data_IF_959561311568
#
_entry.id   IF_959561311568
#
_cell.length_a   1.000
_cell.length_b   1.000
_cell.length_c   1.000
_cell.angle_alpha   90.00
_cell.angle_beta   90.00
_cell.angle_gamma   90.00
#
_symmetry.space_group_name_H-M   'P 1'
#
loop_
_entity.id
_entity.type
_entity.pdbx_description
1 polymer ?
#
# COMPACT_ATOMS: atom_id res chain seq x y z
N UNK A 1 -5.49 4.19 -23.87
CA UNK A 1 -5.76 5.22 -23.28
C UNK A 1 -6.74 6.26 -24.39
N UNK A 2 -7.41 7.01 -24.33
CA UNK A 2 -8.07 7.65 -25.01
C UNK A 2 -7.04 9.13 -25.40
N UNK A 3 -7.24 9.62 -26.16
CA UNK A 3 -7.02 10.98 -26.44
C UNK A 3 -6.81 11.78 -25.08
N UNK A 4 -8.01 12.15 -24.53
CA UNK A 4 -8.83 12.79 -23.15
C UNK A 4 -7.82 12.31 -22.21
N UNK A 5 -7.48 11.42 -22.02
CA UNK A 5 -7.08 10.10 -20.92
C UNK A 5 -5.17 10.08 -21.10
N UNK A 6 -4.73 10.32 -22.42
CA UNK A 6 -3.68 11.01 -22.17
C UNK A 6 -3.25 12.20 -21.96
N UNK A 7 -3.96 13.44 -22.75
CA UNK A 7 -3.85 14.83 -22.12
C UNK A 7 -4.10 15.11 -20.55
N UNK A 8 -5.17 14.17 -20.15
CA UNK A 8 -5.40 14.48 -18.51
C UNK A 8 -3.88 13.98 -18.23
N UNK A 9 -3.30 12.92 -18.50
CA UNK A 9 -1.99 11.97 -17.75
C UNK A 9 -1.24 13.42 -17.95
N UNK A 10 -0.66 14.27 -18.97
CA UNK A 10 0.06 14.68 -19.33
C UNK A 10 0.06 16.23 -18.39
N UNK A 11 -0.93 16.93 -18.39
CA UNK A 11 -1.06 17.74 -17.57
C UNK A 11 -1.15 17.58 -16.40
N UNK A 12 -1.49 16.54 -15.56
CA UNK A 12 -1.35 16.09 -14.16
C UNK A 12 -0.12 15.80 -13.97
N UNK A 13 1.08 15.38 -14.83
CA UNK A 13 2.39 15.23 -14.76
C UNK A 13 3.34 16.99 -14.59
N UNK A 14 2.75 17.44 -15.49
CA UNK A 14 3.66 18.56 -15.91
C UNK A 14 4.29 19.77 -14.40
N UNK A 15 3.79 19.50 -13.28
CA UNK A 15 3.83 20.24 -12.32
C UNK A 15 4.67 19.48 -11.60
N UNK A 16 6.04 20.37 -10.72
CA UNK A 16 6.96 19.58 -10.05
C UNK A 16 8.22 19.37 -10.35
N UNK A 17 9.15 18.54 -9.92
CA UNK A 17 10.20 18.28 -9.68
C UNK A 17 10.50 17.48 -11.14
N UNK A 18 11.85 17.98 -11.33
CA UNK A 18 12.34 17.06 -12.95
C UNK A 18 13.53 16.77 -13.02
N UNK A 19 13.92 15.17 -13.96
CA UNK A 19 14.85 14.75 -13.74
C UNK A 19 15.20 13.86 -15.39
N UNK A 20 16.67 14.47 -15.91
CA UNK A 20 16.70 13.59 -16.87
C UNK A 20 17.14 12.05 -17.24
N UNK A 21 17.31 11.41 -15.68
CA UNK A 21 17.83 10.36 -15.38
C UNK A 21 16.30 9.36 -15.53
N UNK A 22 16.31 8.10 -15.90
CA UNK A 22 15.68 7.35 -16.08
C UNK A 22 15.15 6.25 -14.93
N UNK A 23 14.73 7.17 -13.81
CA UNK A 23 14.43 6.27 -12.51
C UNK A 23 12.85 5.90 -12.66
N UNK A 24 12.81 4.43 -11.89
CA UNK A 24 11.87 3.37 -11.60
C UNK A 24 11.77 3.89 -10.27
N UNK A 25 10.63 3.53 -9.95
CA UNK A 25 10.25 3.09 -8.58
C UNK A 25 8.70 2.25 -8.46
N UNK A 26 9.05 1.53 -7.39
CA UNK A 26 7.72 0.35 -8.00
C UNK A 26 7.02 0.56 -5.95
N UNK A 27 6.18 1.04 -5.88
CA UNK A 27 5.24 1.67 -4.51
C UNK A 27 4.48 0.00 -4.17
N UNK A 28 4.74 -0.71 -3.66
CA UNK A 28 3.73 -1.87 -3.52
C UNK A 28 2.79 -1.67 -1.93
N UNK A 29 1.67 -1.68 -1.68
CA UNK A 29 0.78 -1.06 -0.66
C UNK A 29 0.51 -2.78 -0.35
N UNK A 30 0.19 -2.49 0.86
CA UNK A 30 -0.65 -3.55 1.82
C UNK A 30 -0.49 -4.62 2.61
N UNK A 31 1.12 -4.49 2.36
CA UNK A 31 2.20 -6.00 3.24
C UNK A 31 1.61 -6.17 4.47
N UNK A 32 1.73 -6.59 5.11
CA UNK A 32 1.72 -7.44 6.95
C UNK A 32 0.10 -7.05 7.18
N UNK A 33 -0.97 -6.84 6.43
CA UNK A 33 -2.11 -6.73 6.38
C UNK A 33 -3.10 -8.05 6.20
N UNK A 34 -4.07 -8.28 7.64
CA UNK A 34 -4.83 -9.55 7.39
C UNK A 34 -5.77 -9.19 6.01
N UNK A 35 -6.13 -9.69 5.44
CA UNK A 35 -7.38 -9.97 4.23
C UNK A 35 -7.95 -11.15 4.36
N UNK A 36 -8.65 -11.59 2.88
CA UNK A 36 -9.32 -13.28 3.41
C UNK A 36 -8.68 -14.12 4.10
N UNK A 37 -8.89 -14.23 5.29
CA UNK A 37 -8.25 -15.26 5.94
C UNK A 37 -8.67 -17.05 5.12
N UNK A 38 -9.36 -16.85 4.56
CA UNK A 38 -9.39 -18.44 3.77
C UNK A 38 -10.57 -18.66 2.71
N UNK A 39 -10.79 -19.64 2.28
CA UNK A 39 -11.57 -19.82 1.06
C UNK A 39 -13.45 -20.21 1.75
N UNK A 40 -13.05 -21.13 2.28
CA UNK A 40 -14.64 -21.38 3.07
C UNK A 40 -14.85 -19.64 4.04
N UNK A 41 -14.32 -19.05 4.54
CA UNK A 41 -14.58 -17.41 4.48
C UNK A 41 -15.28 -16.71 3.80
N UNK A 42 -14.88 -17.20 2.80
CA UNK A 42 -14.94 -16.44 1.39
C UNK A 42 -16.51 -16.65 1.19
N UNK A 43 -16.33 -17.74 1.04
CA UNK A 43 -17.44 -18.88 0.49
C UNK A 43 -18.96 -18.77 1.34
N UNK A 44 -18.45 -18.35 3.13
CA UNK A 44 -19.80 -18.10 3.86
C UNK A 44 -20.24 -16.90 3.67
N UNK A 45 -18.94 -15.89 3.51
CA UNK A 45 -19.64 -14.41 3.40
C UNK A 45 -20.17 -13.99 1.92
N UNK A 46 -20.20 -14.93 0.84
CA UNK A 46 -20.74 -14.60 0.08
C UNK A 46 -22.06 -15.27 -0.17
N UNK A 47 -22.44 -16.84 0.87
CA UNK A 47 -23.71 -17.33 0.91
C UNK A 47 -24.49 -16.03 1.84
N UNK A 48 -23.72 -15.85 2.97
CA UNK A 48 -24.50 -14.11 3.47
C UNK A 48 -24.88 -13.04 2.85
N UNK A 49 -24.86 -12.96 1.81
CA UNK A 49 -25.10 -12.11 0.64
C UNK A 49 -24.34 -11.13 1.08
N UNK A 50 -23.21 -10.97 1.64
CA UNK A 50 -22.17 -9.92 1.60
C UNK A 50 -21.86 -9.38 0.06
N UNK A 51 -21.14 -8.55 -1.02
CA UNK A 51 -21.43 -8.05 -2.16
C UNK A 51 -19.49 -8.37 -2.78
N UNK A 52 -18.94 -9.32 -1.99
CA UNK A 52 -17.49 -9.72 -2.23
C UNK A 52 -16.80 -10.25 -3.27
N UNK A 53 -18.26 -10.74 -4.16
CA UNK A 53 -17.83 -11.80 -5.02
C UNK A 53 -16.84 -11.51 -6.42
N UNK A 54 -17.11 -10.39 -6.78
CA UNK A 54 -16.29 -9.30 -7.98
C UNK A 54 -15.29 -8.80 -7.57
N UNK A 55 -14.75 -8.64 -5.79
CA UNK A 55 -13.88 -8.19 -5.67
C UNK A 55 -12.34 -8.32 -5.78
N UNK A 56 -11.64 -8.44 -6.29
CA UNK A 56 -10.45 -8.78 -6.12
C UNK A 56 -9.37 -9.15 -5.06
N UNK A 57 -9.48 -8.22 -4.23
CA UNK A 57 -9.09 -8.00 -3.23
C UNK A 57 -9.28 -9.34 -1.98
N UNK A 58 -11.31 -9.28 -1.78
CA UNK A 58 -11.69 -10.12 -1.12
C UNK A 58 -11.44 -11.52 -1.76
N UNK A 59 -10.86 -11.75 -3.13
CA UNK A 59 -11.15 -13.12 -3.66
C UNK A 59 -9.47 -13.38 -3.18
N UNK A 60 -8.63 -12.42 -3.98
CA UNK A 60 -7.10 -12.85 -4.29
C UNK A 60 -6.22 -12.33 -2.80
N UNK A 61 -6.33 -11.37 -2.05
CA UNK A 61 -5.92 -10.97 -1.30
C UNK A 61 -5.83 -11.68 0.01
N UNK A 62 -3.79 -11.49 0.59
CA UNK A 62 -4.42 -12.86 1.96
C UNK A 62 -3.26 -12.40 2.55
N UNK A 63 -3.27 -12.29 4.23
CA UNK A 63 -1.44 -12.41 4.47
C UNK A 63 -0.84 -13.05 3.60
N UNK A 64 0.29 -12.39 3.63
CA UNK A 64 1.64 -13.20 2.39
C UNK A 64 1.97 -14.32 3.36
N UNK A 65 2.29 -15.35 1.93
CA UNK A 65 3.11 -16.53 2.85
C UNK A 65 4.42 -16.55 2.30
N UNK A 66 5.41 -17.39 2.80
CA UNK A 66 6.89 -17.54 2.58
C UNK A 66 6.92 -17.41 1.03
N UNK A 67 6.14 -18.83 0.45
CA UNK A 67 5.91 -18.73 -1.46
C UNK A 67 6.03 -17.43 -2.31
N UNK A 68 4.84 -16.56 -1.39
CA UNK A 68 5.02 -15.21 -2.02
C UNK A 68 6.41 -14.10 -2.55
N UNK A 69 6.84 -14.58 -1.12
CA UNK A 69 8.01 -13.35 -1.00
C UNK A 69 9.28 -14.12 -1.99
N UNK A 70 9.34 -15.74 -1.89
CA UNK A 70 10.35 -16.31 -1.89
C UNK A 70 10.51 -16.26 -3.66
N UNK A 71 9.35 -16.37 -4.51
CA UNK A 71 8.35 -16.18 -5.56
C UNK A 71 8.75 -14.62 -6.42
N UNK A 72 8.83 -13.74 -5.30
CA UNK A 72 8.82 -12.24 -6.15
C UNK A 72 10.38 -11.70 -6.41
N UNK A 73 11.28 -12.65 -5.00
CA UNK A 73 12.67 -12.52 -5.07
C UNK A 73 13.15 -13.12 -6.19
N UNK A 74 12.97 -14.19 -6.52
CA UNK A 74 12.98 -14.86 -8.00
C UNK A 74 13.21 -14.01 -8.61
N UNK A 75 12.02 -13.73 -9.15
CA UNK A 75 11.78 -12.54 -10.06
C UNK A 75 13.38 -11.37 -10.42
N UNK A 76 12.87 -10.85 -9.28
CA UNK A 76 13.33 -9.24 -9.25
C UNK A 76 15.02 -9.82 -9.35
N UNK A 77 15.38 -10.83 -8.89
CA UNK A 77 17.30 -11.27 -8.57
C UNK A 77 17.89 -11.40 -10.74
N UNK A 78 16.81 -11.71 -11.29
CA UNK A 78 16.96 -12.31 -12.55
C UNK A 78 17.34 -10.79 -13.58
N UNK A 79 17.21 -9.55 -12.79
CA UNK A 79 16.97 -8.02 -14.00
C UNK A 79 18.13 -7.33 -12.73
N UNK A 80 18.86 -6.39 -13.50
CA UNK A 80 19.72 -5.16 -13.24
C UNK A 80 19.45 -4.12 -13.97
N UNK A 81 19.85 -2.79 -13.57
CA UNK A 81 19.76 -2.08 -13.94
C UNK A 81 21.45 -1.48 -14.38
N UNK A 82 21.23 -0.31 -14.86
CA UNK A 82 22.57 0.50 -15.32
C UNK A 82 23.80 0.31 -14.21
N UNK A 83 23.30 0.42 -12.97
CA UNK A 83 24.55 0.43 -11.76
C UNK A 83 24.79 -0.78 -11.38
N UNK A 84 23.92 -1.66 -11.50
CA UNK A 84 23.86 -3.54 -11.45
C UNK A 84 23.58 -3.71 -10.31
N UNK A 85 22.13 -2.75 -9.65
CA UNK A 85 21.21 -2.98 -8.68
C UNK A 85 19.83 -3.66 -9.53
N UNK A 86 19.38 -4.28 -8.23
CA UNK A 86 17.95 -5.23 -8.85
C UNK A 86 16.92 -4.32 -8.72
N UNK A 87 16.21 -4.50 -9.65
CA UNK A 87 14.53 -3.84 -9.21
C UNK A 87 14.66 -4.04 -7.45
N UNK A 88 13.90 -3.09 -7.01
CA UNK A 88 13.18 -2.97 -5.76
C UNK A 88 12.14 -2.23 -5.91
N UNK A 89 11.19 -3.27 -4.53
CA UNK A 89 10.19 -2.48 -4.15
C UNK A 89 10.24 -2.01 -2.70
N UNK A 90 10.07 -1.17 -2.71
CA UNK A 90 9.25 -0.07 -1.71
C UNK A 90 7.87 -1.11 -1.15
N UNK A 91 8.15 -1.77 -0.31
CA UNK A 91 7.16 -2.59 0.32
C UNK A 91 6.34 -1.39 1.05
N UNK A 92 4.77 -0.86 1.34
CA UNK A 92 4.57 -0.01 2.04
C UNK A 92 3.14 -0.82 2.97
N UNK A 93 3.99 -0.93 4.34
CA UNK A 93 3.41 -1.85 5.40
C UNK A 93 2.97 -1.27 6.07
N UNK A 94 2.05 -2.29 6.87
CA UNK A 94 1.37 -1.98 8.03
C UNK A 94 2.34 -2.59 9.30
N UNK A 95 2.02 -2.41 10.21
CA UNK A 95 2.94 -3.01 11.18
C UNK A 95 2.16 -3.84 12.31
N UNK A 96 0.86 -3.90 12.36
CA UNK A 96 -0.19 -4.59 13.45
C UNK A 96 -1.05 -4.88 12.72
N UNK A 97 -2.06 -5.78 13.45
CA UNK A 97 -3.21 -5.96 12.80
C UNK A 97 -4.56 -6.05 13.77
N UNK A 98 -5.76 -6.78 13.97
CA UNK A 98 -6.68 -6.32 15.16
C UNK A 98 -6.50 -7.81 16.35
N UNK A 99 -6.40 -7.79 17.13
CA UNK A 99 -6.29 -8.94 18.30
C UNK A 99 -7.75 -9.42 18.55
N UNK A 100 -8.45 -10.46 17.13
CA UNK A 100 -9.76 -10.55 17.31
C UNK A 100 -10.24 -11.36 18.85
N UNK A 101 -9.31 -11.95 19.52
CA UNK A 101 -9.61 -12.72 20.41
C UNK A 101 -9.64 -11.38 21.99
N UNK A 102 -8.65 -10.89 21.98
CA UNK A 102 -8.96 -9.81 23.44
C UNK A 102 -10.29 -8.58 23.23
N UNK A 103 -10.00 -8.39 21.43
CA UNK A 103 -11.44 -7.67 20.90
C UNK A 103 -13.02 -8.63 21.66
N UNK A 104 -13.21 -9.84 21.04
CA UNK A 104 -14.04 -10.10 21.72
C UNK A 104 -14.22 -10.64 23.16
N UNK A 105 -13.26 -10.36 23.66
CA UNK A 105 -13.67 -11.17 25.46
C UNK A 105 -13.18 -9.60 25.77
N UNK A 106 -13.23 -8.17 25.31
CA UNK A 106 -13.64 -7.57 25.98
C UNK A 106 -15.26 -6.93 25.57
N UNK A 107 -16.13 -7.87 25.07
CA UNK A 107 -17.51 -7.55 24.17
C UNK A 107 -17.26 -6.15 23.25
N UNK A 108 -16.43 -6.17 22.58
CA UNK A 108 -16.33 -5.09 21.47
C UNK A 108 -16.05 -4.09 22.56
N UNK A 109 -15.94 -3.79 23.38
CA UNK A 109 -15.93 -2.06 24.25
C UNK A 109 -14.39 -1.68 24.08
N UNK A 110 -13.44 -2.52 24.13
CA UNK A 110 -12.04 -2.10 23.89
C UNK A 110 -11.32 -2.76 22.28
N UNK A 111 -10.76 -1.63 21.69
CA UNK A 111 -9.79 -1.93 20.59
C UNK A 111 -8.61 -2.96 21.05
N UNK A 112 -7.43 -3.84 20.80
CA UNK A 112 -6.56 -4.24 20.64
C UNK A 112 -6.20 -4.70 19.20
N UNK A 113 -4.73 -4.74 19.26
CA UNK A 113 -3.96 -5.23 18.14
C UNK A 113 -2.71 -5.74 18.74
N UNK A 114 -2.14 -6.50 17.34
CA UNK A 114 -1.14 -7.48 17.60
C UNK A 114 -0.11 -7.39 16.46
N UNK A 115 0.99 -7.00 17.03
CA UNK A 115 2.35 -7.16 15.70
C UNK A 115 1.79 -7.88 14.56
N UNK A 116 2.42 -7.39 13.50
CA UNK A 116 2.00 -8.41 12.12
C UNK A 116 2.87 -9.73 12.58
N UNK A 117 3.84 -9.73 13.01
CA UNK A 117 4.59 -11.03 13.60
C UNK A 117 3.98 -11.93 14.41
N UNK A 118 2.92 -11.69 15.10
CA UNK A 118 2.11 -12.50 15.52
C UNK A 118 0.63 -12.72 15.08
N UNK A 119 0.44 -12.00 14.19
CA UNK A 119 -0.55 -12.43 13.53
C UNK A 119 -0.02 -13.98 12.35
N UNK A 120 1.10 -13.61 11.64
CA UNK A 120 2.04 -14.59 11.20
C UNK A 120 1.77 -16.08 11.69
N UNK A 121 1.98 -16.17 12.94
CA UNK A 121 2.24 -17.40 13.75
C UNK A 121 0.72 -17.95 13.22
N UNK A 122 -0.49 -17.64 13.36
CA UNK A 122 -1.74 -18.13 13.51
C UNK A 122 -1.92 -18.77 11.68
N UNK A 123 -0.98 -18.38 11.07
CA UNK A 123 -1.16 -19.35 9.52
C UNK A 123 -0.41 -19.82 9.12
N UNK A 124 -0.58 -20.88 8.40
CA UNK A 124 0.10 -22.32 8.29
C UNK A 124 1.15 -21.77 7.17
N UNK A 125 2.67 -21.92 6.68
CA UNK A 125 3.26 -21.24 5.71
C UNK A 125 3.67 -19.91 5.71
N UNK A 126 3.78 -19.15 7.08
CA UNK A 126 3.93 -17.66 7.23
C UNK A 126 5.30 -17.94 7.87
N UNK A 127 5.83 -18.44 8.30
CA UNK A 127 6.65 -18.40 9.75
C UNK A 127 8.03 -17.94 9.31
N UNK A 128 8.61 -17.98 8.25
CA UNK A 128 9.20 -17.29 7.18
C UNK A 128 9.48 -15.92 6.97
N UNK A 129 8.44 -15.56 6.63
CA UNK A 129 7.56 -14.21 5.70
C UNK A 129 8.67 -13.51 6.61
N UNK A 130 8.41 -12.91 7.91
CA UNK A 130 9.02 -11.68 8.60
C UNK A 130 11.00 -11.77 8.43
N UNK A 131 11.43 -12.80 8.40
CA UNK A 131 13.23 -13.40 7.53
C UNK A 131 13.23 -13.03 6.59
N UNK A 132 12.18 -13.37 5.47
CA UNK A 132 12.27 -12.98 4.08
C UNK A 132 12.26 -11.54 3.43
N UNK A 133 11.82 -10.98 4.67
CA UNK A 133 11.76 -9.44 4.56
C UNK A 133 12.94 -8.65 5.10
N UNK A 134 13.60 -9.21 5.91
CA UNK A 134 14.92 -9.05 6.25
C UNK A 134 15.85 -9.22 5.27
N UNK A 135 15.66 -10.70 4.67
CA UNK A 135 16.76 -10.82 3.47
C UNK A 135 16.39 -9.79 2.40
N UNK A 136 15.25 -9.79 2.13
CA UNK A 136 14.56 -8.53 1.31
C UNK A 136 15.22 -7.37 1.24
N UNK A 137 15.02 -6.57 2.33
CA UNK A 137 16.22 -5.51 2.81
C UNK A 137 17.76 -5.82 2.59
N UNK A 138 17.94 -6.69 3.14
CA UNK A 138 19.80 -6.97 2.74
C UNK A 138 20.18 -7.03 1.46
N UNK A 139 19.14 -7.73 0.66
CA UNK A 139 19.04 -7.61 -0.53
C UNK A 139 19.05 -6.68 -1.23
N UNK A 140 18.72 -5.75 -0.57
CA UNK A 140 17.55 -4.74 -1.54
C UNK A 140 16.71 -4.83 -2.82
N UNK A 141 16.16 -5.92 -2.35
CA UNK A 141 14.95 -6.19 -3.49
C UNK A 141 13.35 -5.67 -2.67
N UNK A 142 13.93 -5.98 -1.50
CA UNK A 142 12.03 -5.12 -0.99
C UNK A 142 12.62 -4.37 0.63
N UNK A 143 12.34 -3.18 0.31
CA UNK A 143 12.73 -2.00 1.46
C UNK A 143 11.52 -1.53 1.85
N UNK A 144 10.75 -1.92 3.48
CA UNK A 144 9.75 -1.77 4.34
C UNK A 144 9.36 -0.32 4.31
N UNK A 145 8.34 -0.01 4.11
CA UNK A 145 8.23 1.93 4.54
C UNK A 145 6.60 1.71 5.24
N UNK A 146 6.43 3.03 6.04
CA UNK A 146 4.88 3.02 6.94
C UNK A 146 3.93 3.32 5.82
N UNK A 147 2.73 2.59 6.49
CA UNK A 147 1.34 2.32 5.29
C UNK A 147 0.26 2.87 6.89
N UNK A 148 0.46 2.24 7.97
CA UNK A 148 -0.20 2.80 9.16
C UNK A 148 0.37 2.05 10.19
N UNK A 149 -0.46 2.02 11.03
CA UNK A 149 -0.48 0.49 12.54
C UNK A 149 -1.22 -0.22 11.88
N UNK A 150 -2.74 -0.39 11.53
CA UNK A 150 -3.43 -1.17 10.21
C UNK A 150 -3.98 -0.43 9.17
N UNK A 151 -4.09 -1.09 8.60
CA UNK A 151 -5.12 -0.63 7.54
C UNK A 151 -6.15 -0.78 7.94
N UNK A 152 -6.70 0.09 8.76
CA UNK A 152 -8.12 -0.23 9.27
C UNK A 152 -8.42 0.93 9.96
N UNK A 153 -9.83 1.36 9.58
CA UNK A 153 -10.24 2.40 10.26
C UNK A 153 -10.73 2.10 11.37
N UNK A 154 -10.18 2.30 13.06
CA UNK A 154 -10.59 1.63 13.92
C UNK A 154 -12.20 2.05 14.47
N UNK A 155 -11.88 3.32 14.48
CA UNK A 155 -12.75 3.93 14.89
C UNK A 155 -14.16 3.56 14.63
N UNK A 156 -14.17 3.80 13.21
CA UNK A 156 -15.65 3.06 12.60
C UNK A 156 -16.19 1.79 12.59
N UNK A 157 -15.08 1.05 12.49
CA UNK A 157 -15.12 -0.66 12.73
C UNK A 157 -15.68 -1.02 13.79
N UNK A 158 -14.97 -0.20 15.06
CA UNK A 158 -15.66 -0.62 16.61
C UNK A 158 -16.93 -0.28 16.82
N UNK A 159 -17.35 1.03 15.93
CA UNK A 159 -18.62 1.74 16.49
C UNK A 159 -19.80 0.79 15.29
N UNK A 160 -19.36 0.01 14.45
CA UNK A 160 -20.10 -0.85 13.75
C UNK A 160 -20.19 -2.12 14.03
N UNK A 161 -19.21 -2.94 14.70
CA UNK A 161 -19.19 -3.74 15.15
C UNK A 161 -20.06 -3.61 16.86
N UNK A 162 -19.64 -2.39 17.83
CA UNK A 162 -20.78 -2.25 19.16
C UNK A 162 -22.19 -1.84 18.47
N UNK A 163 -22.37 -1.75 17.42
CA UNK A 163 -24.03 -1.69 17.00
C UNK A 163 -24.61 -3.28 16.67
N UNK A 164 -23.40 -4.12 16.78
CA UNK A 164 -24.51 -5.62 16.31
C UNK A 164 -24.34 -5.76 15.23
N UNK A 165 -23.97 -4.81 14.02
CA UNK A 165 -24.04 -5.06 12.34
C UNK A 165 -23.57 -6.58 12.01
N UNK A 166 -24.50 -7.40 11.68
CA UNK A 166 -24.63 -8.88 11.59
C UNK A 166 -23.35 -9.23 10.90
N UNK A 167 -23.48 -8.59 9.61
CA UNK A 167 -21.85 -8.72 8.07
C UNK A 167 -20.86 -8.34 9.29
N UNK A 168 -20.68 -7.53 9.74
CA UNK A 168 -19.81 -7.30 10.80
C UNK A 168 -19.22 -7.74 11.32
N UNK A 169 -20.10 -8.35 12.39
CA UNK A 169 -20.01 -9.42 13.31
C UNK A 169 -19.39 -10.74 12.75
N UNK A 170 -20.02 -10.98 11.59
CA UNK A 170 -19.61 -12.42 10.92
C UNK A 170 -18.20 -12.19 10.33
N UNK A 171 -17.82 -10.86 9.48
CA UNK A 171 -16.64 -10.95 8.99
C UNK A 171 -15.40 -10.75 10.36
N UNK A 172 -16.20 -10.75 11.83
CA UNK A 172 -15.11 -10.57 12.75
C UNK A 172 -14.72 -11.76 13.31
N UNK A 173 -16.03 -12.59 13.24
CA UNK A 173 -15.91 -14.17 13.47
C UNK A 173 -15.00 -15.29 12.84
N UNK A 174 -14.97 -14.74 11.10
CA UNK A 174 -13.93 -15.45 10.09
C UNK A 174 -12.30 -14.82 10.59
N UNK A 175 -12.15 -13.59 10.99
CA UNK A 175 -11.09 -13.43 11.37
C UNK A 175 -10.59 -12.53 10.35
N UNK A 176 -11.58 -11.90 9.84
CA UNK A 176 -11.01 -10.17 8.88
C UNK A 176 -12.19 -9.03 9.25
N UNK A 177 -11.73 -7.98 8.42
CA UNK A 177 -12.59 -6.66 8.51
C UNK A 177 -12.46 -5.81 7.47
N UNK A 178 -12.20 -6.53 5.81
CA UNK A 178 -12.30 -6.10 4.97
C UNK A 178 -13.36 -6.28 4.05
N UNK A 179 -14.49 -6.04 4.99
CA UNK A 179 -15.65 -5.68 3.83
C UNK A 179 -16.75 -4.58 4.05
N UNK A 180 -17.50 -4.75 3.08
CA UNK A 180 -18.44 -3.14 2.68
C UNK A 180 -19.66 -3.52 3.61
N UNK A 181 -19.87 -2.16 4.57
CA UNK A 181 -20.98 -2.38 5.67
C UNK A 181 -22.16 -1.36 5.02
N UNK A 182 -23.45 -2.02 4.94
CA UNK A 182 -24.32 -2.06 4.38
C UNK A 182 -24.42 -0.05 5.41
N UNK A 183 -24.54 -0.14 6.76
CA UNK A 183 -24.66 0.61 7.47
C UNK A 183 -24.35 1.84 7.53
N UNK A 184 -22.81 1.61 7.26
CA UNK A 184 -22.08 2.64 7.40
C UNK A 184 -22.17 3.35 5.75
N UNK A 185 -22.37 2.64 5.13
CA UNK A 185 -22.13 2.80 3.55
C UNK A 185 -20.93 3.21 2.95
N UNK A 186 -19.87 2.51 3.83
CA UNK A 186 -18.29 2.60 3.66
C UNK A 186 -17.89 1.03 3.82
N UNK A 187 -16.56 1.00 3.17
CA UNK A 187 -16.04 0.12 3.83
C UNK A 187 -14.83 0.65 4.93
N UNK A 188 -13.97 -0.30 5.76
CA UNK A 188 -13.13 0.09 6.97
C UNK A 188 -11.70 0.74 6.01
N UNK A 189 -11.23 0.65 5.11
CA UNK A 189 -9.77 -0.12 4.53
C UNK A 189 -8.94 1.94 4.45
N UNK A 190 -9.90 2.81 4.47
CA UNK A 190 -9.03 4.02 4.81
C UNK A 190 -8.84 4.63 6.11
N UNK A 191 -7.82 4.05 6.55
CA UNK A 191 -7.85 4.39 8.01
C UNK A 191 -7.16 5.58 8.83
N UNK A 192 -7.29 6.16 7.76
CA UNK A 192 -6.74 7.69 8.32
C UNK A 192 -8.13 8.70 7.69
N UNK A 193 -9.18 8.29 7.40
CA UNK A 193 -10.48 8.85 6.44
C UNK A 193 -11.09 9.11 8.53
N UNK A 194 -11.65 10.36 8.47
CA UNK A 194 -12.82 11.07 9.46
C UNK A 194 -14.04 10.65 9.68
N UNK A 195 -14.80 9.95 10.33
CA UNK A 195 -16.11 9.53 10.08
C UNK A 195 -16.38 10.96 11.34
N UNK A 196 -16.05 11.61 12.12
CA UNK A 196 -16.30 12.18 12.74
C UNK A 196 -15.29 13.11 12.95
N UNK A 197 -15.06 14.39 12.91
CA UNK A 197 -13.76 15.39 13.23
C UNK A 197 -13.22 15.05 14.78
N UNK A 198 -13.42 14.65 15.98
CA UNK A 198 -13.00 13.99 17.09
C UNK A 198 -11.92 12.72 16.77
N UNK A 199 -12.79 11.98 15.73
CA UNK A 199 -11.64 11.08 15.67
C UNK A 199 -10.19 11.11 15.64
N UNK A 200 -9.78 12.55 15.03
CA UNK A 200 -7.92 12.89 14.41
C UNK A 200 -7.39 12.94 15.65
N UNK A 201 -7.79 12.91 16.75
CA UNK A 201 -6.76 13.26 17.98
C UNK A 201 -6.33 11.17 18.45
N UNK A 202 -7.70 10.46 17.80
CA UNK A 202 -7.22 9.04 17.84
C UNK A 202 -5.95 8.41 16.75
N UNK A 203 -6.20 9.33 15.84
CA UNK A 203 -5.46 8.91 14.09
C UNK A 203 -3.62 9.86 14.98
N UNK A 204 -3.54 10.51 15.68
CA UNK A 204 -2.06 10.85 16.14
C UNK A 204 -1.63 9.82 16.62
N UNK A 205 -2.41 8.97 17.91
CA UNK A 205 -1.33 8.03 18.91
C UNK A 205 -1.56 6.80 17.32
N UNK A 206 -2.35 6.25 16.62
CA UNK A 206 -2.08 5.79 15.69
C UNK A 206 -0.97 5.85 14.64
N UNK A 207 0.01 6.86 14.52
CA UNK A 207 0.40 7.18 13.55
C UNK A 207 2.52 6.79 14.97
N UNK A 208 1.48 7.50 15.88
CA UNK A 208 3.22 7.51 17.09
C UNK A 208 3.30 6.01 17.25
N UNK A 209 2.44 5.30 17.47
CA UNK A 209 2.44 3.42 18.32
C UNK A 209 3.25 3.03 17.10
N UNK A 210 2.80 3.26 15.72
CA UNK A 210 2.56 2.42 14.55
C UNK A 210 4.36 2.99 13.99
N UNK A 211 4.15 4.05 13.74
CA UNK A 211 5.92 4.58 13.66
C UNK A 211 6.92 3.53 14.75
N UNK A 212 6.54 3.46 16.04
CA UNK A 212 7.15 3.22 17.28
C UNK A 212 7.38 1.66 17.00
N UNK A 213 6.37 0.81 16.83
CA UNK A 213 6.55 -0.41 16.69
C UNK A 213 7.16 -0.62 15.06
N UNK A 214 7.14 0.08 14.41
CA UNK A 214 7.79 0.20 13.11
C UNK A 214 9.19 -0.23 13.19
N UNK A 215 9.62 0.95 13.76
CA UNK A 215 11.09 0.78 14.33
C UNK A 215 11.72 -0.25 15.36
N UNK A 216 10.66 -0.58 16.25
CA UNK A 216 11.42 -1.69 16.87
C UNK A 216 11.30 -3.11 15.45
N UNK A 217 9.97 -3.14 15.07
CA UNK A 217 10.36 -4.37 14.20
C UNK A 217 11.33 -4.62 12.92
N UNK A 218 11.80 -3.55 12.38
CA UNK A 218 13.05 -3.53 11.22
C UNK A 218 13.77 -2.89 11.76
N UNK A 219 14.03 -2.10 12.66
CA UNK A 219 15.71 -1.97 12.99
C UNK A 219 15.97 -0.39 12.85
N UNK A 220 14.86 0.36 12.27
CA UNK A 220 15.16 1.62 11.70
C UNK A 220 13.97 2.40 11.38
N UNK A 221 14.26 3.76 11.61
CA UNK A 221 12.72 4.57 10.99
C UNK A 221 12.34 4.24 9.94
N UNK A 222 11.52 4.61 9.63
CA UNK A 222 10.68 4.80 7.88
C UNK A 222 10.88 6.03 7.48
N UNK A 223 11.22 6.38 6.65
CA UNK A 223 11.31 7.71 6.02
C UNK A 223 10.12 8.09 4.60
N UNK A 224 9.32 7.42 4.29
CA UNK A 224 7.98 7.43 3.93
C UNK A 224 6.92 6.86 4.20
N UNK A 225 5.75 7.63 3.65
CA UNK A 225 4.71 7.21 4.53
C UNK A 225 4.04 7.33 3.34
N UNK A 226 2.58 6.06 2.85
CA UNK A 226 1.62 6.57 2.31
C UNK A 226 0.17 5.95 3.27
N UNK A 227 -0.89 7.21 3.16
CA UNK A 227 -2.34 6.74 3.99
C UNK A 227 -2.83 6.28 2.38
N UNK A 228 -3.39 4.86 3.63
CA UNK A 228 -4.34 3.92 3.41
C UNK A 228 -5.43 4.34 2.70
N UNK A 229 -5.84 3.68 1.21
CA UNK A 229 -7.03 3.80 0.24
C UNK A 229 -6.60 6.33 0.01
N UNK A 230 -5.92 6.80 0.31
CA UNK A 230 -5.73 7.93 0.28
C UNK A 230 -5.91 9.23 0.83
N UNK A 231 -7.89 9.00 1.92
CA UNK A 231 -7.91 10.46 2.83
C UNK A 231 -6.88 10.63 3.40
N UNK A 232 -6.60 11.28 3.73
CA UNK A 232 -5.12 11.70 4.72
C UNK A 232 -5.71 13.79 5.56
N UNK A 233 -5.73 13.60 6.55
CA UNK A 233 -5.53 15.33 7.12
C UNK A 233 -4.51 15.59 7.50
N UNK A 234 -4.93 16.95 7.58
CA UNK A 234 -3.02 17.48 7.14
C UNK A 234 -2.82 18.21 8.39
N UNK A 235 -3.59 18.01 9.33
CA UNK A 235 -3.10 18.35 11.12
C UNK A 235 -2.22 17.26 11.12
N UNK A 236 -2.23 15.52 10.98
CA UNK A 236 -1.41 14.68 11.33
C UNK A 236 0.11 15.05 10.92
N UNK A 237 0.34 15.39 9.99
CA UNK A 237 1.59 16.32 9.38
C UNK A 237 2.77 16.39 9.95
N UNK A 238 2.08 17.06 11.41
CA UNK A 238 3.15 17.73 12.21
C UNK A 238 4.01 16.17 12.77
N UNK A 239 2.82 15.17 13.31
CA UNK A 239 3.15 13.64 13.77
C UNK A 239 4.11 13.03 13.02
N UNK A 240 3.81 12.95 11.70
CA UNK A 240 4.63 12.22 10.78
C UNK A 240 5.77 13.01 10.79
N UNK A 241 5.80 14.07 10.88
CA UNK A 241 7.45 15.05 11.02
C UNK A 241 8.32 14.66 12.18
N UNK A 242 7.11 14.70 13.35
CA UNK A 242 8.35 14.56 14.75
C UNK A 242 8.54 13.30 15.05
N UNK A 243 7.95 12.23 14.01
CA UNK A 243 8.38 10.69 14.22
C UNK A 243 9.90 10.43 13.27
N UNK A 244 9.96 11.17 12.28
CA UNK A 244 10.96 11.20 11.26
C UNK A 244 10.71 11.16 9.87
N UNK A 245 9.13 10.89 9.47
CA UNK A 245 8.96 11.13 8.41
C UNK A 245 9.56 12.17 7.48
N UNK A 246 9.71 12.23 6.26
CA UNK A 246 10.43 12.94 5.58
C UNK A 246 9.74 13.27 4.42
N UNK A 247 8.94 12.00 3.59
CA UNK A 247 8.18 11.81 2.12
C UNK A 247 7.08 11.36 2.54
N UNK A 248 5.72 12.19 1.71
CA UNK A 248 4.65 11.89 1.72
C UNK A 248 4.24 11.81 0.43
N UNK A 249 3.60 10.19 0.00
CA UNK A 249 3.01 9.95 -0.67
C UNK A 249 1.49 10.44 -1.10
N UNK A 250 1.12 11.16 -1.64
CA UNK A 250 -0.01 11.76 -1.97
C UNK A 250 -1.37 11.29 -3.29
N UNK A 251 -2.31 11.62 -3.28
CA UNK A 251 -2.74 11.92 -4.59
C UNK A 251 -2.75 12.89 -5.18
N UNK A 252 -2.54 13.31 -6.23
CA UNK A 252 -2.23 14.84 -6.74
C UNK A 252 -3.53 15.64 -6.57
N UNK A 253 -4.93 14.90 -6.54
CA UNK A 253 -6.20 15.84 -5.73
C UNK A 253 -6.28 14.83 -4.26
N UNK A 254 -5.56 15.29 -3.68
CA UNK A 254 -5.56 14.69 -2.30
C UNK A 254 -7.20 15.19 -1.48
N UNK A 255 -7.78 14.14 -0.60
CA UNK A 255 -8.82 14.83 0.00
C UNK A 255 -8.62 14.67 1.17
N UNK A 256 -8.79 15.88 1.88
CA UNK A 256 -8.30 15.87 2.91
C UNK A 256 -9.56 15.41 3.96
N UNK A 257 -9.57 14.89 5.15
CA UNK A 257 -10.92 14.61 5.46
C UNK A 257 -11.51 15.60 6.47
N UNK A 258 -12.57 16.41 7.06
CA UNK A 258 -12.90 16.90 8.11
C UNK A 258 -14.25 16.40 8.96
N UNK A 259 -14.33 15.08 8.97
CA UNK A 259 -15.67 14.74 9.36
C UNK A 259 -16.87 14.97 9.15
N UNK A 260 -17.73 14.19 9.07
CA UNK A 260 -19.19 14.35 8.93
C UNK A 260 -19.31 14.41 7.48
N UNK A 261 -18.55 13.36 6.77
CA UNK A 261 -18.50 13.36 5.09
C UNK A 261 -18.29 14.17 4.47
N UNK A 262 -17.66 15.44 4.91
CA UNK A 262 -16.81 16.65 4.57
C UNK A 262 -15.58 16.47 4.07
N UNK A 263 -15.08 17.10 2.95
CA UNK A 263 -13.84 16.77 2.75
C UNK A 263 -13.17 18.44 1.68
N UNK A 264 -11.72 18.19 2.15
CA UNK A 264 -10.96 19.63 1.02
C UNK A 264 -10.17 19.21 0.40
N UNK A 265 -10.31 19.44 -1.10
CA UNK A 265 -9.13 18.63 -2.06
C UNK A 265 -7.69 19.53 -2.36
N UNK A 266 -6.64 19.05 -2.15
CA UNK A 266 -5.74 19.70 -1.99
C UNK A 266 -4.93 19.11 -3.55
N UNK A 267 -4.56 20.20 -4.23
CA UNK A 267 -3.37 19.97 -5.30
C UNK A 267 -2.03 20.01 -4.93
N UNK A 268 -1.71 18.09 -5.25
CA UNK A 268 -0.61 18.05 -5.15
C UNK A 268 0.69 18.08 -5.99
N UNK A 269 1.37 17.90 -6.11
CA UNK A 269 2.94 17.44 -7.12
C UNK A 269 4.25 16.99 -6.74
N UNK A 270 4.96 16.03 -7.89
CA UNK A 270 6.20 15.63 -7.11
C UNK A 270 7.19 17.09 -6.71
N UNK A 271 7.58 16.91 -5.36
CA UNK A 271 8.52 17.82 -4.89
C UNK A 271 8.19 18.84 -4.17
N UNK A 272 6.79 19.43 -4.29
CA UNK A 272 6.18 20.21 -3.39
C UNK A 272 6.55 20.00 -2.01
N UNK A 273 7.00 20.86 -1.11
CA UNK A 273 7.01 20.91 0.46
C UNK A 273 5.89 21.14 0.71
N UNK A 274 5.62 20.88 2.45
CA UNK A 274 4.78 21.05 2.90
C UNK A 274 5.14 22.52 4.19
N UNK A 275 4.44 22.57 5.22
CA UNK A 275 4.98 23.76 6.26
C UNK A 275 6.26 23.25 6.99
N UNK A 276 6.20 21.79 7.18
CA UNK A 276 7.24 21.16 8.22
C UNK A 276 8.70 20.87 7.17
N UNK A 277 8.57 21.21 6.13
CA UNK A 277 9.65 20.89 4.84
C UNK A 277 9.63 19.61 4.50
N UNK A 278 8.29 18.57 4.82
CA UNK A 278 8.66 17.07 4.21
C UNK A 278 8.45 17.34 2.76
N UNK A 279 8.73 16.62 1.55
CA UNK A 279 8.40 16.25 0.38
C UNK A 279 7.39 15.22 -0.40
N UNK A 280 6.18 16.03 -0.76
CA UNK A 280 5.13 15.11 -1.54
C UNK A 280 5.99 14.56 -2.48
N UNK A 281 5.93 13.31 -2.33
CA UNK A 281 5.77 12.13 -3.89
C UNK A 281 4.56 11.66 -4.59
N UNK A 282 4.67 11.23 -5.42
CA UNK A 282 2.97 11.16 -6.40
C UNK A 282 3.63 9.89 -7.45
N UNK A 283 2.67 9.28 -7.46
CA UNK A 283 2.78 7.94 -8.60
C UNK A 283 1.99 8.45 -10.05
N UNK A 284 2.67 7.79 -11.06
CA UNK A 284 2.34 8.50 -12.19
C UNK A 284 2.00 7.18 -12.99
N UNK A 285 2.37 6.05 -12.72
CA UNK A 285 1.85 4.53 -13.27
C UNK A 285 1.60 3.67 -12.53
N UNK A 286 0.80 2.25 -12.95
CA UNK A 286 0.46 1.21 -12.44
C UNK A 286 0.66 0.18 -13.13
N UNK A 287 0.63 -1.35 -12.15
CA UNK A 287 0.76 -2.74 -12.77
C UNK A 287 -0.05 -3.11 -11.64
N UNK A 288 -1.45 -3.88 -12.06
CA UNK A 288 -2.31 -4.14 -11.05
C UNK A 288 -2.97 -5.28 -12.07
N UNK A 289 -2.22 -6.39 -12.68
CA UNK A 289 -3.11 -7.60 -12.89
C UNK A 289 -4.23 -8.05 -12.51
N UNK A 290 -3.89 -8.07 -11.11
CA UNK A 290 -4.79 -8.80 -10.10
C UNK A 290 -6.61 -8.31 -10.19
N UNK A 291 -6.35 -6.69 -10.42
CA UNK A 291 -7.39 -6.03 -10.76
C UNK A 291 -7.98 -5.99 -11.97
N UNK A 292 -7.08 -6.19 -13.17
CA UNK A 292 -7.66 -6.10 -14.26
C UNK A 292 -7.52 -7.27 -15.22
N UNK A 293 -7.79 -8.31 -14.54
CA UNK A 293 -7.66 -9.69 -15.39
C UNK A 293 -7.73 -9.43 -17.34
N UNK A 294 -7.67 -9.80 -17.95
CA UNK A 294 -7.80 -9.88 -19.40
C UNK A 294 -7.03 -8.38 -19.74
N UNK A 295 -6.43 -7.53 -19.27
CA UNK A 295 -5.90 -6.31 -19.92
C UNK A 295 -4.51 -6.25 -20.41
N UNK A 296 -4.03 -5.83 -21.12
CA UNK A 296 -2.76 -6.06 -21.09
C UNK A 296 -2.32 -4.92 -20.72
N UNK A 297 -1.91 -5.29 -19.03
CA UNK A 297 -1.30 -4.54 -17.86
C UNK A 297 0.47 -4.19 -17.95
N UNK A 298 1.14 -5.03 -19.04
CA UNK A 298 2.38 -4.87 -19.06
C UNK A 298 2.40 -3.55 -20.11
N UNK A 299 1.83 -3.40 -21.37
CA UNK A 299 2.08 -2.61 -22.16
C UNK A 299 1.66 -1.37 -21.52
N UNK A 300 0.55 -1.76 -21.06
CA UNK A 300 -0.33 -0.46 -20.32
C UNK A 300 0.68 0.41 -19.48
N UNK A 301 1.27 -0.08 -18.29
CA UNK A 301 2.79 0.37 -17.70
C UNK A 301 3.75 0.55 -18.45
N UNK A 302 4.37 0.21 -19.36
CA UNK A 302 5.14 0.67 -20.07
C UNK A 302 5.10 2.11 -20.84
N UNK A 303 3.78 2.04 -21.15
CA UNK A 303 3.26 3.37 -21.83
C UNK A 303 3.58 4.51 -21.09
N UNK A 304 3.17 4.22 -19.21
CA UNK A 304 3.24 5.21 -18.56
C UNK A 304 4.15 5.43 -18.18
N UNK A 305 5.31 4.55 -18.09
CA UNK A 305 6.99 4.73 -18.08
C UNK A 305 7.50 5.85 -19.32
N UNK A 306 6.73 5.36 -20.40
CA UNK A 306 7.39 6.69 -21.88
C UNK A 306 6.84 7.93 -21.03
N UNK A 307 5.36 7.72 -21.10
CA UNK A 307 5.22 9.13 -20.80
C UNK A 307 6.06 9.71 -19.74
N UNK A 308 6.24 9.41 -18.34
CA UNK A 308 7.14 9.70 -17.10
C UNK A 308 7.73 10.21 -17.80
N UNK A 309 8.99 9.87 -18.78
CA UNK A 309 10.58 9.64 -19.24
C UNK A 309 10.37 11.06 -20.03
N UNK A 310 9.26 10.89 -21.16
CA UNK A 310 9.20 12.54 -21.69
C UNK A 310 8.85 13.45 -21.32
N UNK A 311 8.29 13.45 -20.20
CA UNK A 311 7.79 14.87 -19.28
C UNK A 311 9.32 15.06 -18.11
N UNK A 312 10.20 13.89 -18.35
CA UNK A 312 11.23 14.38 -17.36
C UNK A 312 10.70 14.02 -15.71
N UNK A 313 10.05 13.08 -15.82
CA UNK A 313 9.52 12.51 -14.21
C UNK A 313 10.39 11.15 -14.19
N UNK A 314 10.40 10.88 -13.18
CA UNK A 314 11.01 9.43 -12.67
C UNK A 314 9.85 9.14 -12.59
N UNK A 315 9.55 7.78 -13.16
CA UNK A 315 8.32 6.60 -13.05
C UNK A 315 8.09 5.76 -11.59
N UNK A 316 6.86 6.08 -11.01
CA UNK A 316 6.85 5.75 -9.60
C UNK A 316 5.43 4.83 -10.00
N UNK A 317 5.39 3.58 -10.38
CA UNK A 317 4.56 2.93 -10.66
C UNK A 317 3.92 2.13 -8.90
N UNK A 318 2.48 2.23 -9.30
CA UNK A 318 1.56 2.20 -7.67
C UNK A 318 1.32 0.36 -8.37
N UNK A 319 1.42 -0.21 -7.06
CA UNK A 319 1.26 -2.30 -7.03
C UNK A 319 0.40 -2.28 -6.24
N UNK A 320 0.16 -3.33 -5.64
CA UNK A 320 -0.41 -3.90 -4.54
C UNK A 320 0.08 -5.49 -4.61
N UNK A 321 -0.17 -5.69 -2.87
CA UNK A 321 0.09 -6.73 -2.65
C UNK A 321 -0.71 -8.24 -3.20
N UNK A 322 -1.87 -7.84 -3.29
CA UNK A 322 -2.78 -8.71 -4.01
C UNK A 322 -2.33 -9.33 -5.41
N UNK A 323 -1.25 -8.59 -6.32
CA UNK A 323 -0.75 -8.93 -7.39
C UNK A 323 0.02 -10.11 -7.38
N UNK A 324 0.83 -10.13 -6.09
CA UNK A 324 1.98 -11.18 -5.85
C UNK A 324 1.32 -12.40 -4.85
N UNK A 325 0.22 -12.55 -4.18
CA UNK A 325 -0.64 -13.32 -3.26
C UNK A 325 -0.78 -14.50 -4.00
N UNK A 326 -0.58 -15.82 -3.63
CA UNK A 326 -0.48 -17.41 -4.23
C UNK A 326 -1.92 -17.79 -2.91
N UNK A 327 -1.36 -17.29 -2.03
CA UNK A 327 -2.10 -18.01 -0.52
C UNK A 327 -3.47 -19.13 -0.79
N UNK A 328 -4.54 -18.18 -1.49
CA UNK A 328 -5.90 -18.38 -1.27
C UNK A 328 -5.97 -19.09 -3.07
N UNK A 329 -5.02 -18.40 -4.17
CA UNK A 329 -5.27 -18.88 -5.34
C UNK A 329 -3.87 -18.91 -6.05
N UNK A 330 -2.65 -19.83 -6.34
CA UNK A 330 -1.87 -19.82 -6.76
C UNK A 330 -1.70 -19.21 -7.86
N UNK A 331 -2.68 -19.66 -8.84
CA UNK A 331 -2.50 -19.13 -10.05
C UNK A 331 -2.53 -17.18 -10.20
N UNK A 332 -2.85 -16.70 -9.37
CA UNK A 332 -2.92 -15.05 -9.02
C UNK A 332 -1.33 -14.48 -9.18
N UNK A 333 -0.84 -15.31 -8.37
CA UNK A 333 0.37 -14.93 -8.08
C UNK A 333 1.36 -15.13 -9.47
N UNK A 334 1.39 -16.81 -10.03
CA UNK A 334 1.74 -17.48 -10.75
C UNK A 334 1.68 -16.30 -12.39
N UNK A 335 0.71 -15.71 -12.43
CA UNK A 335 0.28 -14.76 -13.43
C UNK A 335 0.39 -13.82 -13.47
N UNK A 336 1.03 -13.11 -12.20
CA UNK A 336 0.61 -11.85 -12.20
C UNK A 336 2.77 -11.74 -12.26
N UNK A 337 3.48 -12.95 -11.65
CA UNK A 337 5.00 -12.42 -11.53
C UNK A 337 5.43 -13.24 -12.78
N UNK A 338 4.59 -13.95 -13.85
CA UNK A 338 4.98 -13.78 -15.40
C UNK A 338 5.16 -12.57 -15.72
N UNK A 339 4.07 -11.84 -15.87
CA UNK A 339 3.62 -10.67 -16.38
C UNK A 339 4.79 -9.41 -16.02
N UNK A 340 5.08 -9.18 -14.34
CA UNK A 340 6.27 -8.72 -13.84
C UNK A 340 7.46 -8.81 -14.25
N UNK A 341 7.87 -10.17 -14.67
CA UNK A 341 8.85 -10.75 -15.33
C UNK A 341 8.89 -9.80 -17.14
N UNK A 342 8.15 -10.16 -17.57
CA UNK A 342 7.85 -9.70 -19.21
C UNK A 342 7.52 -7.89 -18.76
N UNK A 343 7.36 -7.42 -17.80
CA UNK A 343 7.31 -5.47 -17.90
C UNK A 343 8.93 -5.43 -17.43
N UNK A 344 9.29 -6.20 -16.97
CA UNK A 344 11.16 -5.76 -16.07
C UNK A 344 11.96 -6.03 -17.30
N UNK A 345 11.72 -7.12 -18.57
CA UNK A 345 12.66 -7.14 -19.63
C UNK A 345 11.83 -6.32 -20.40
N UNK A 346 11.25 -5.87 -21.00
CA UNK A 346 11.37 -5.12 -21.81
C UNK A 346 11.28 -3.80 -21.35
N UNK A 347 11.19 -3.08 -20.00
CA UNK A 347 11.84 -2.12 -19.24
C UNK A 347 13.13 -1.48 -19.97
N UNK A 348 14.29 -3.06 -19.43
CA UNK A 348 15.97 -3.31 -19.80
C UNK A 348 16.29 -2.63 -21.45
N UNK A 349 15.55 -4.07 -22.25
CA UNK A 349 15.61 -3.30 -23.43
C UNK A 349 15.19 -1.90 -24.14
N UNK A 350 13.99 -1.84 -23.57
CA UNK A 350 13.61 -0.36 -24.44
C UNK A 350 14.68 0.84 -23.82
N UNK A 351 14.78 1.03 -22.00
CA UNK A 351 15.52 1.88 -21.52
C UNK A 351 17.04 1.19 -20.57
N UNK A 352 18.12 1.27 -21.52
CA UNK A 352 19.43 -0.13 -20.99
C UNK A 352 19.58 1.10 -19.54
N UNK A 353 19.63 2.45 -19.85
CA UNK A 353 19.92 3.51 -19.11
C UNK A 353 19.33 3.69 -17.35
N UNK A 354 18.55 2.68 -17.68
CA UNK A 354 17.45 2.85 -16.05
C UNK A 354 17.92 2.83 -14.88
N UNK A 355 17.41 3.06 -13.81
CA UNK A 355 18.08 2.80 -12.60
C UNK A 355 16.56 2.42 -11.77
N UNK A 356 16.45 1.71 -10.49
CA UNK A 356 15.79 1.55 -9.76
C UNK A 356 15.94 1.90 -8.69
N UNK A 357 15.09 2.53 -7.87
CA UNK A 357 15.28 3.16 -6.35
C UNK A 357 14.20 2.85 -5.69
N UNK A 358 14.14 2.95 -4.38
CA UNK A 358 13.10 2.89 -3.60
C UNK A 358 12.46 4.45 -3.02
N UNK A 359 11.21 4.80 -2.58
CA UNK A 359 10.58 5.88 -3.03
C UNK A 359 11.46 6.90 -1.62
N UNK A 360 12.17 6.51 -0.54
CA UNK A 360 12.85 7.11 0.56
C UNK A 360 14.10 7.56 -1.19
N UNK A 361 14.86 6.98 -1.72
CA UNK A 361 16.21 7.37 -2.24
C UNK A 361 15.68 8.62 -2.97
N UNK A 362 14.08 7.86 -4.07
CA UNK A 362 14.23 9.19 -4.73
C UNK A 362 13.71 10.20 -3.87
N UNK A 363 13.11 10.14 -3.33
CA UNK A 363 13.27 11.29 -2.12
C UNK A 363 14.38 12.10 -1.68
N UNK A 364 15.40 11.50 -1.31
CA UNK A 364 16.52 12.03 -0.84
C UNK A 364 17.26 12.61 -2.04
N UNK A 365 17.43 11.89 -3.13
CA UNK A 365 17.63 12.69 -4.46
C UNK A 365 17.05 13.89 -4.47
N UNK A 366 15.57 14.58 -4.77
CA UNK A 366 14.98 15.42 -4.40
C UNK A 366 14.83 15.93 -4.02
N UNK A 367 15.18 15.99 -2.40
CA UNK A 367 16.10 16.87 -1.32
C UNK A 367 17.31 17.59 -1.46
N UNK A 368 18.04 16.51 -2.16
CA UNK A 368 19.25 17.21 -2.52
C UNK A 368 19.58 18.11 -3.71
N UNK A 369 18.21 18.17 -3.99
CA UNK A 369 18.08 19.32 -4.99
C UNK A 369 19.19 18.75 -6.31
N UNK A 370 19.74 17.31 -6.83
CA UNK A 370 20.54 16.87 -7.67
C UNK A 370 19.92 16.55 -8.86
N UNK A 371 19.40 16.53 -9.81
CA UNK A 371 18.80 16.60 -11.35
C UNK A 371 19.04 14.75 -12.17
#
# INVERSE_FOLDING_TARGET
>A
MSFFQNLRFKLSNLPGWRTGRKIIVFESDDWGSIRMSSKEAFGKLVDSGIPIKNNPYCKYDALESNADLENLFEVLIQFKDKNGNHPVFTGVNVVANPDFDKIKASDFQEYFYEPFTEALKKYPVHDRVYQLWKEGVEKRLFVPQFHGREHLNVQRWMRDLRSGNAHTRLAFDLGLWGIYSSLIKSDYQAAFDLEFSTDLDYLHSVIIEGIDLFEKLYGYKPGFFVPTNGPFNLALEHTLYSKGIKYIMLDKLQKEPLGDGKYKTHIRFLGKKNKHGQIYLSRNGGFEPSQFPGQDNVNACLRSIDMAFKLHKPATISTHRVNYIGWLHPENRENTLKQLKMLLREINKKWPEVEFMTSDELGDLISSGKK
#
